data_IF_883850301314
#
_entry.id   IF_883850301314
#
_cell.length_a   1.000
_cell.length_b   1.000
_cell.length_c   1.000
_cell.angle_alpha   90.00
_cell.angle_beta   90.00
_cell.angle_gamma   90.00
#
_symmetry.space_group_name_H-M   'P 1'
#
loop_
_entity.id
_entity.type
_entity.pdbx_description
1 polymer ?
#
# COMPACT_ATOMS: atom_id res chain seq x y z
N UNK A 1 -42.12 -18.24 -8.92
CA UNK A 1 -41.54 -17.98 -8.03
C UNK A 1 -40.61 -17.14 -8.70
N UNK A 2 -40.78 -16.21 -8.44
CA UNK A 2 -39.54 -15.03 -9.19
C UNK A 2 -38.41 -15.06 -7.88
N UNK A 3 -37.42 -15.53 -8.69
CA UNK A 3 -35.59 -15.47 -7.58
C UNK A 3 -35.74 -13.97 -7.61
N UNK A 4 -35.83 -13.12 -7.16
CA UNK A 4 -35.24 -11.71 -6.70
C UNK A 4 -33.83 -12.93 -6.40
N UNK A 5 -32.90 -12.35 -7.34
CA UNK A 5 -31.43 -12.55 -7.58
C UNK A 5 -31.15 -11.24 -6.90
N UNK A 6 -31.10 -11.18 -5.07
CA UNK A 6 -30.30 -10.43 -4.52
C UNK A 6 -28.90 -10.33 -5.10
N UNK A 7 -28.29 -8.92 -5.30
CA UNK A 7 -26.71 -8.70 -5.65
C UNK A 7 -26.14 -8.96 -4.88
N UNK A 8 -25.40 -10.22 -4.70
CA UNK A 8 -23.79 -10.45 -3.85
C UNK A 8 -23.52 -8.94 -3.78
N UNK A 9 -23.64 -8.47 -2.01
CA UNK A 9 -23.45 -7.57 -1.33
C UNK A 9 -21.61 -7.47 -1.67
N UNK A 10 -21.28 -7.24 -3.05
CA UNK A 10 -19.58 -6.72 -3.12
C UNK A 10 -19.71 -5.55 -2.03
N UNK A 11 -18.72 -5.91 -1.25
CA UNK A 11 -18.39 -4.69 0.15
C UNK A 11 -17.56 -3.90 -0.66
N UNK A 12 -17.93 -2.71 -1.08
CA UNK A 12 -16.93 -1.84 -1.74
C UNK A 12 -16.54 -0.63 -0.88
N UNK A 13 -14.83 -0.37 -0.78
CA UNK A 13 -15.19 1.05 -0.14
C UNK A 13 -15.87 1.99 -0.78
N UNK A 14 -16.67 2.59 -0.24
CA UNK A 14 -17.76 3.79 -0.24
C UNK A 14 -16.37 5.67 -0.04
N UNK A 15 -15.80 6.21 -1.13
CA UNK A 15 -15.05 6.84 -1.16
C UNK A 15 -15.69 8.41 -1.55
N UNK A 16 -15.83 9.08 -1.12
CA UNK A 16 -16.32 10.84 -1.41
C UNK A 16 -14.99 11.46 -1.38
N UNK A 17 -14.71 12.09 -2.66
CA UNK A 17 -13.69 12.65 -2.83
C UNK A 17 -13.63 14.08 -2.61
N UNK A 18 -13.35 14.64 -1.36
CA UNK A 18 -13.50 15.84 -1.15
C UNK A 18 -13.43 17.52 -2.29
N UNK A 19 -12.35 17.21 -3.07
CA UNK A 19 -11.87 18.27 -3.59
C UNK A 19 -12.43 17.91 -5.04
N UNK A 20 -13.40 16.90 -5.97
CA UNK A 20 -13.80 16.71 -6.69
C UNK A 20 -15.58 16.71 -6.66
N UNK A 21 -15.65 16.32 -5.22
CA UNK A 21 -17.20 16.21 -5.26
C UNK A 21 -17.79 15.09 -5.71
N UNK A 22 -16.47 14.11 -5.72
CA UNK A 22 -17.20 12.73 -6.31
C UNK A 22 -17.44 11.46 -5.31
N UNK A 23 -18.35 10.47 -5.49
CA UNK A 23 -18.41 9.52 -5.14
C UNK A 23 -17.98 8.74 -5.78
N UNK A 24 -17.18 7.44 -5.12
CA UNK A 24 -16.82 6.41 -6.13
C UNK A 24 -16.54 5.13 -5.36
N UNK A 25 -17.35 4.19 -5.70
CA UNK A 25 -16.82 2.73 -5.50
C UNK A 25 -15.50 1.73 -5.29
N UNK A 26 -14.65 1.71 -4.65
CA UNK A 26 -13.00 1.13 -5.20
C UNK A 26 -13.34 -0.54 -4.49
N UNK A 27 -13.04 -1.45 -5.16
CA UNK A 27 -13.00 -2.75 -5.00
C UNK A 27 -11.90 -3.34 -4.91
N UNK A 28 -10.75 -2.56 -5.49
CA UNK A 28 -9.67 -3.37 -6.05
C UNK A 28 -8.63 -3.26 -4.67
N UNK A 29 -8.99 -3.93 -3.37
CA UNK A 29 -8.48 -4.41 -2.80
C UNK A 29 -8.82 -5.96 -2.19
N UNK A 30 -8.14 -6.21 -1.25
CA UNK A 30 -7.67 -8.02 -0.85
C UNK A 30 -9.12 -8.28 0.25
N UNK A 31 -10.04 -9.37 0.28
CA UNK A 31 -11.18 -9.48 1.15
C UNK A 31 -12.36 -8.99 1.60
N UNK A 32 -13.42 -9.51 1.82
CA UNK A 32 -14.28 -9.15 1.64
C UNK A 32 -15.11 -8.03 2.88
N UNK A 33 -14.31 -7.11 3.52
CA UNK A 33 -14.66 -6.70 4.34
C UNK A 33 -13.70 -4.72 4.24
N UNK A 34 -14.63 -4.19 3.84
CA UNK A 34 -13.45 -3.15 3.92
C UNK A 34 -13.23 -2.32 5.00
N UNK A 35 -13.84 -2.41 6.41
CA UNK A 35 -13.61 -2.08 7.72
C UNK A 35 -12.35 -2.33 8.01
N UNK A 36 -12.33 -4.16 8.09
CA UNK A 36 -11.44 -4.88 7.98
C UNK A 36 -9.87 -5.18 7.75
N UNK A 37 -10.29 -4.94 6.24
CA UNK A 37 -8.93 -4.72 5.25
C UNK A 37 -8.45 -3.09 5.39
N UNK A 38 -9.18 -1.73 5.88
CA UNK A 38 -8.51 -1.06 6.39
C UNK A 38 -7.82 -0.95 7.62
N UNK A 39 -8.43 -1.65 8.74
CA UNK A 39 -7.94 -1.41 10.05
C UNK A 39 -6.56 -2.40 10.32
N UNK A 40 -6.33 -3.43 9.10
CA UNK A 40 -5.29 -4.23 8.80
C UNK A 40 -4.48 -3.70 8.34
N UNK A 41 -4.36 -3.13 7.11
CA UNK A 41 -3.88 -2.46 6.11
C UNK A 41 -3.06 -1.10 7.23
N UNK A 42 -3.58 -0.32 7.78
CA UNK A 42 -3.09 0.38 8.66
C UNK A 42 -1.80 0.33 9.28
N UNK A 43 -1.81 -0.89 10.09
CA UNK A 43 -1.08 -1.81 10.35
C UNK A 43 0.28 -1.89 9.66
N UNK A 44 0.38 -2.18 9.19
CA UNK A 44 0.83 -2.42 7.68
C UNK A 44 2.12 -0.81 6.83
N UNK A 45 0.89 0.10 6.68
CA UNK A 45 1.12 1.40 5.90
C UNK A 45 -0.36 2.25 7.07
N UNK A 46 1.18 2.77 8.15
CA UNK A 46 0.25 3.79 9.10
C UNK A 46 0.22 5.11 8.22
N UNK A 47 0.41 5.59 6.88
CA UNK A 47 -0.25 6.69 6.41
C UNK A 47 -1.68 6.57 5.78
N UNK A 48 -2.33 5.26 6.13
CA UNK A 48 -3.65 4.82 4.98
C UNK A 48 -4.82 6.14 6.19
N UNK A 49 -4.31 6.25 7.96
CA UNK A 49 -5.65 6.83 8.33
C UNK A 49 -5.25 8.50 8.00
N UNK A 50 -4.39 8.88 7.25
CA UNK A 50 -3.67 10.01 6.66
C UNK A 50 -4.21 10.12 5.47
N UNK A 51 -4.59 9.29 4.56
CA UNK A 51 -4.91 9.06 3.36
C UNK A 51 -6.56 8.86 3.32
N UNK A 52 -6.75 8.44 3.79
CA UNK A 52 -8.76 8.09 4.24
C UNK A 52 -9.16 8.55 5.29
N UNK A 53 -9.84 9.16 5.50
CA UNK A 53 -11.00 9.78 6.90
C UNK A 53 -11.86 8.62 6.95
N UNK A 54 -12.01 8.10 8.34
CA UNK A 54 -13.36 7.17 7.81
C UNK A 54 -14.44 8.43 8.68
N UNK A 55 -15.54 7.93 7.72
CA UNK A 55 -16.88 9.43 8.15
C UNK A 55 -17.71 7.52 8.62
N UNK A 56 -18.29 8.30 10.26
CA UNK A 56 -19.47 7.40 10.82
C UNK A 56 -20.47 7.29 10.03
N UNK A 57 -21.26 6.02 10.22
CA UNK A 57 -22.76 6.42 9.61
C UNK A 57 -23.41 7.16 10.93
N UNK A 58 -24.74 7.56 10.70
CA UNK A 58 -25.67 8.08 11.92
C UNK A 58 -25.91 6.64 13.02
N UNK A 59 -26.33 5.62 12.21
CA UNK A 59 -26.94 4.54 12.88
C UNK A 59 -25.87 3.91 13.84
N UNK A 60 -24.64 4.02 13.60
CA UNK A 60 -22.97 3.37 14.31
C UNK A 60 -22.59 1.99 13.10
N UNK A 61 -23.32 1.41 12.54
CA UNK A 61 -23.49 0.29 11.55
C UNK A 61 -22.18 0.23 10.87
N UNK A 62 -21.05 -0.51 11.54
CA UNK A 62 -19.93 -0.20 10.78
C UNK A 62 -19.61 -0.71 9.70
N UNK A 63 -20.55 -1.44 9.10
CA UNK A 63 -20.94 -2.55 7.57
C UNK A 63 -21.11 -1.41 6.46
N UNK A 64 -21.96 -0.01 7.08
CA UNK A 64 -22.06 0.97 6.29
C UNK A 64 -21.10 2.55 6.32
N UNK A 65 -20.01 1.81 6.68
CA UNK A 65 -18.66 3.50 7.00
C UNK A 65 -18.41 3.30 5.73
N UNK A 66 -18.61 4.90 5.66
CA UNK A 66 -17.63 5.49 4.36
C UNK A 66 -16.27 5.92 4.87
N UNK A 67 -15.63 6.62 3.42
CA UNK A 67 -14.39 7.70 3.67
C UNK A 67 -14.41 8.59 2.88
N UNK A 68 -13.72 9.71 3.60
CA UNK A 68 -13.30 10.73 2.75
C UNK A 68 -11.58 10.81 2.20
N UNK A 69 -11.57 11.52 0.77
CA UNK A 69 -10.13 11.35 0.77
C UNK A 69 -10.02 12.96 -0.30
N UNK A 70 -8.77 13.25 -0.84
CA UNK A 70 -8.47 14.10 -2.03
C UNK A 70 -8.03 13.34 -3.14
N UNK A 71 -8.10 13.46 -4.36
CA UNK A 71 -8.55 12.61 -5.38
C UNK A 71 -6.89 12.35 -5.28
N UNK A 72 -5.62 12.97 -4.81
CA UNK A 72 -4.45 12.79 -4.96
C UNK A 72 -4.05 11.58 -3.75
N UNK A 73 -4.89 11.79 -2.91
CA UNK A 73 -4.25 10.52 -1.55
C UNK A 73 -5.38 9.62 -1.90
N UNK A 74 -6.37 9.21 -2.55
CA UNK A 74 -6.83 8.32 -3.00
C UNK A 74 -5.79 7.61 -3.42
N UNK A 75 -5.37 8.66 -4.84
CA UNK A 75 -4.36 7.78 -5.52
C UNK A 75 -3.11 7.04 -4.81
N UNK A 76 -2.36 7.66 -3.79
CA UNK A 76 -1.75 7.19 -3.48
C UNK A 76 -1.78 5.73 -2.48
N UNK A 77 -3.08 6.03 -2.01
CA UNK A 77 -3.75 4.91 -1.12
C UNK A 77 -3.92 3.48 -2.31
N UNK A 78 -4.22 3.97 -3.41
CA UNK A 78 -4.73 2.60 -4.47
C UNK A 78 -3.25 2.14 -4.99
N UNK A 79 -2.24 3.11 -4.96
CA UNK A 79 -0.55 2.34 -5.28
C UNK A 79 -0.16 1.92 -4.45
N UNK A 80 -0.60 1.99 -2.56
CA UNK A 80 -0.11 1.33 -1.63
C UNK A 80 -0.59 -0.30 -1.67
N UNK A 81 -2.13 -0.25 -2.12
CA UNK A 81 -2.84 -1.67 -1.76
C UNK A 81 -2.24 -2.50 -3.14
N UNK A 82 -1.64 -1.71 -4.44
CA UNK A 82 -1.33 -2.56 -5.96
C UNK A 82 0.22 -2.82 -5.49
N UNK A 83 0.93 -1.77 -4.91
CA UNK A 83 2.35 -2.40 -4.85
C UNK A 83 2.30 -3.98 -3.53
N UNK A 84 1.74 -3.33 -2.76
CA UNK A 84 1.54 -4.58 -1.08
C UNK A 84 0.80 -5.83 -2.05
N UNK A 85 -0.14 -6.06 -2.44
CA UNK A 85 -0.03 -7.03 -3.51
C UNK A 85 0.82 -7.49 -4.11
N UNK A 86 1.61 -7.01 -4.78
CA UNK A 86 2.53 -7.39 -5.58
C UNK A 86 3.77 -7.92 -4.55
N UNK A 87 3.71 -7.22 -3.18
CA UNK A 87 4.53 -7.75 -2.08
C UNK A 87 4.24 -9.26 -1.74
N UNK A 88 3.09 -9.24 -1.07
CA UNK A 88 2.75 -10.87 -0.67
C UNK A 88 2.60 -11.78 -1.86
N UNK A 89 2.30 -12.25 -3.23
CA UNK A 89 2.44 -12.50 -4.37
C UNK A 89 3.78 -12.65 -4.15
N UNK A 90 4.86 -12.55 -3.66
CA UNK A 90 6.02 -12.36 -3.74
C UNK A 90 6.84 -13.09 -2.56
N UNK A 91 6.84 -12.56 -1.55
CA UNK A 91 7.02 -13.24 0.04
C UNK A 91 6.38 -15.08 -0.58
N UNK A 92 5.66 -15.06 -0.66
CA UNK A 92 4.31 -16.19 -1.16
C UNK A 92 5.40 -17.16 -1.88
N UNK A 93 5.95 -16.89 -2.62
CA UNK A 93 7.31 -17.59 -3.83
C UNK A 93 8.36 -17.93 -3.08
N UNK A 94 8.86 -16.40 -1.74
CA UNK A 94 9.87 -16.62 -1.38
C UNK A 94 9.95 -18.32 -0.23
N UNK A 95 8.81 -17.72 0.24
CA UNK A 95 8.36 -19.22 1.26
C UNK A 95 8.28 -20.30 0.87
N UNK A 96 7.73 -20.49 0.16
CA UNK A 96 8.35 -21.65 -0.53
C UNK A 96 9.33 -22.15 -1.22
N UNK A 97 9.94 -21.03 -1.84
CA UNK A 97 11.67 -21.45 -2.26
C UNK A 97 12.49 -21.58 -1.17
N UNK A 98 12.32 -20.54 -0.09
CA UNK A 98 13.44 -21.06 1.19
C UNK A 98 12.23 -21.85 2.42
N UNK A 99 11.81 -20.91 2.98
CA UNK A 99 10.77 -20.62 4.05
C UNK A 99 9.93 -19.78 4.78
N UNK A 100 8.97 -19.90 5.48
CA UNK A 100 8.24 -18.74 5.97
C UNK A 100 9.25 -17.91 7.15
N UNK A 101 9.89 -18.08 7.45
CA UNK A 101 10.87 -17.45 8.87
C UNK A 101 11.43 -16.42 7.76
N UNK A 102 12.27 -17.41 6.92
CA UNK A 102 12.81 -16.12 6.07
C UNK A 102 12.42 -15.05 5.23
N UNK A 103 10.97 -15.43 4.62
CA UNK A 103 10.20 -14.52 4.00
C UNK A 103 9.78 -13.29 5.64
N UNK A 104 9.51 -13.76 6.38
CA UNK A 104 9.26 -12.78 7.85
C UNK A 104 10.12 -11.83 8.32
N UNK A 105 11.51 -12.64 8.23
CA UNK A 105 12.65 -12.18 8.43
C UNK A 105 13.26 -10.85 7.76
N UNK A 106 12.47 -10.97 6.43
CA UNK A 106 13.31 -9.81 5.42
C UNK A 106 12.27 -8.93 5.88
N UNK A 107 11.05 -9.11 5.97
CA UNK A 107 9.65 -7.88 6.12
C UNK A 107 10.24 -6.95 7.51
N UNK A 108 10.61 -7.77 8.90
CA UNK A 108 11.02 -7.32 9.77
C UNK A 108 12.46 -6.54 9.83
N UNK A 109 13.54 -6.74 9.19
CA UNK A 109 14.26 -5.78 8.97
C UNK A 109 14.06 -4.79 8.06
N UNK A 110 13.66 -4.53 7.06
CA UNK A 110 12.87 -3.23 6.48
C UNK A 110 11.87 -2.72 7.10
N UNK A 111 11.10 -3.24 8.60
CA UNK A 111 10.47 -2.10 8.93
C UNK A 111 11.57 -1.56 10.26
N UNK A 112 12.17 -2.31 10.69
CA UNK A 112 13.33 -1.97 11.43
C UNK A 112 14.10 -0.74 10.40
N UNK A 113 14.44 -0.91 9.39
CA UNK A 113 14.90 0.45 8.17
C UNK A 113 13.66 1.55 7.99
N UNK A 114 12.60 1.07 7.96
CA UNK A 114 11.65 1.98 7.83
C UNK A 114 11.49 3.32 9.69
N UNK A 115 11.59 2.64 10.38
CA UNK A 115 11.72 3.33 12.18
C UNK A 115 13.47 4.13 11.41
N UNK A 116 14.29 3.50 11.27
CA UNK A 116 15.29 4.44 11.35
C UNK A 116 15.23 5.48 10.10
N UNK A 117 14.78 5.92 9.33
CA UNK A 117 14.72 6.42 8.64
C UNK A 117 13.83 7.63 8.87
N UNK A 118 12.51 7.35 9.84
CA UNK A 118 11.48 8.43 10.34
C UNK A 118 12.85 9.28 11.45
N UNK A 119 13.46 8.65 12.26
CA UNK A 119 14.42 8.63 12.96
C UNK A 119 15.69 9.83 12.39
N UNK A 120 16.11 9.56 11.32
CA UNK A 120 17.37 10.35 10.42
C UNK A 120 16.81 11.31 9.06
N UNK A 121 15.49 11.51 8.94
CA UNK A 121 14.55 12.45 8.17
C UNK A 121 13.41 12.86 8.57
N UNK A 122 13.51 13.60 9.47
CA UNK A 122 12.27 14.25 10.26
C UNK A 122 11.53 14.94 8.98
N UNK A 123 12.15 15.30 7.69
CA UNK A 123 10.96 16.08 6.93
C UNK A 123 10.28 15.28 6.40
N UNK A 124 10.47 13.91 6.29
CA UNK A 124 9.78 12.84 5.53
C UNK A 124 8.35 12.40 6.04
N UNK A 125 7.11 12.90 4.84
CA UNK A 125 6.01 12.31 5.41
C UNK A 125 5.82 10.90 5.76
N UNK A 126 4.66 10.40 6.25
CA UNK A 126 4.00 9.26 6.83
C UNK A 126 3.97 8.94 5.47
N UNK A 127 3.42 8.92 4.09
CA UNK A 127 3.55 8.64 3.14
C UNK A 127 4.88 8.18 2.41
N UNK A 128 5.81 9.06 2.44
CA UNK A 128 6.86 8.65 2.02
C UNK A 128 8.09 8.03 2.98
N UNK A 129 7.39 7.37 4.27
CA UNK A 129 7.85 6.90 4.83
C UNK A 129 7.69 5.33 3.94
N UNK A 130 5.99 5.15 4.29
CA UNK A 130 5.53 3.81 3.74
C UNK A 130 5.88 3.39 2.43
N UNK A 131 6.36 4.80 1.46
CA UNK A 131 6.92 4.18 0.13
C UNK A 131 8.09 3.85 0.44
N UNK A 132 9.24 4.18 1.12
CA UNK A 132 10.18 3.77 1.31
C UNK A 132 10.37 2.25 1.83
N UNK A 133 9.58 2.32 2.78
CA UNK A 133 9.53 0.60 3.13
C UNK A 133 9.14 -0.14 2.14
N UNK A 134 7.87 0.26 1.43
CA UNK A 134 7.74 -0.65 -0.14
C UNK A 134 8.78 -0.78 -0.94
N UNK A 135 9.74 0.50 -1.06
CA UNK A 135 10.72 0.40 -2.54
C UNK A 135 12.16 -0.68 -1.73
N UNK A 136 11.99 -0.37 -0.69
CA UNK A 136 13.10 -1.42 0.25
C UNK A 136 12.67 -2.80 0.19
N UNK A 137 11.24 -3.30 0.27
CA UNK A 137 10.92 -4.47 0.43
C UNK A 137 10.63 -5.10 -0.90
N UNK A 138 10.88 -4.56 -2.12
CA UNK A 138 10.39 -4.83 -3.30
C UNK A 138 12.10 -4.97 -4.17
N UNK A 139 12.86 -3.77 -3.27
CA UNK A 139 14.20 -4.15 -3.98
C UNK A 139 15.02 -5.62 -3.24
N UNK A 140 14.83 -5.85 -2.17
CA UNK A 140 15.37 -6.45 -1.57
C UNK A 140 14.46 -8.20 -2.29
N UNK A 141 12.97 -8.11 -1.97
CA UNK A 141 12.64 -9.27 -2.91
C UNK A 141 13.64 -9.60 -4.49
N UNK A 142 13.22 -8.68 -5.10
CA UNK A 142 14.25 -8.17 -6.33
C UNK A 142 15.40 -9.30 -6.36
N UNK A 143 16.21 -8.72 -5.75
CA UNK A 143 17.69 -9.17 -5.14
C UNK A 143 17.52 -10.66 -4.83
N UNK A 144 16.33 -11.17 -3.97
CA UNK A 144 16.41 -12.50 -3.99
C UNK A 144 15.75 -13.49 -4.92
N UNK A 145 14.80 -13.12 -5.57
CA UNK A 145 14.26 -13.68 -6.52
C UNK A 145 15.03 -13.65 -7.86
N UNK A 146 16.02 -12.88 -8.04
CA UNK A 146 16.73 -12.98 -9.27
C UNK A 146 17.53 -14.34 -9.61
N UNK A 147 17.74 -15.00 -8.77
CA UNK A 147 18.57 -16.77 -9.13
C UNK A 147 17.89 -17.61 -9.50
N UNK A 148 15.98 -17.31 -9.37
CA UNK A 148 15.21 -17.77 -9.70
C UNK A 148 14.29 -16.90 -11.24
N UNK A 149 15.36 -16.80 -11.79
CA UNK A 149 14.92 -15.78 -13.20
C UNK A 149 13.59 -15.11 -13.09
N UNK A 150 12.86 -14.37 -11.94
CA UNK A 150 11.70 -13.06 -11.89
C UNK A 150 12.34 -12.04 -11.99
N UNK A 151 11.48 -11.62 -12.88
CA UNK A 151 11.52 -9.96 -13.59
C UNK A 151 11.32 -8.75 -12.44
N UNK A 152 12.44 -8.00 -12.31
CA UNK A 152 12.66 -7.00 -11.17
C UNK A 152 11.05 -6.47 -11.37
N UNK A 153 10.73 -5.87 -10.09
CA UNK A 153 9.27 -4.98 -10.03
C UNK A 153 9.51 -3.64 -9.84
N UNK A 154 10.32 -3.43 -8.81
CA UNK A 154 10.90 -1.74 -8.31
C UNK A 154 10.99 -0.79 -9.76
N UNK A 155 11.36 -0.97 -10.94
CA UNK A 155 11.19 -0.38 -11.90
C UNK A 155 9.99 0.00 -11.98
N UNK A 156 9.21 -0.36 -11.98
CA UNK A 156 7.74 -0.57 -12.42
C UNK A 156 6.79 0.38 -11.25
N UNK A 157 7.47 0.04 -9.98
CA UNK A 157 7.00 1.09 -8.70
C UNK A 157 7.62 2.18 -8.85
N UNK A 158 8.87 2.60 -9.06
CA UNK A 158 9.18 3.71 -9.21
C UNK A 158 8.35 4.41 -10.66
N UNK A 159 8.47 3.74 -11.39
CA UNK A 159 7.56 4.64 -12.60
C UNK A 159 6.05 5.69 -11.89
N UNK A 160 5.57 4.27 -11.16
CA UNK A 160 3.94 4.43 -10.86
C UNK A 160 4.22 5.70 -9.96
N UNK A 161 4.88 5.65 -8.89
CA UNK A 161 5.57 6.48 -8.31
C UNK A 161 5.91 7.91 -8.55
N UNK A 162 6.37 8.20 -9.48
CA UNK A 162 7.18 9.61 -10.13
C UNK A 162 6.66 10.49 -10.02
N UNK A 163 5.04 10.60 -9.93
CA UNK A 163 4.23 12.10 -9.74
C UNK A 163 3.69 12.15 -8.58
N UNK A 164 4.11 11.41 -7.24
CA UNK A 164 3.35 11.21 -6.21
C UNK A 164 4.80 11.64 -5.49
N UNK A 165 5.97 11.76 -5.22
CA UNK A 165 7.43 11.55 -4.33
C UNK A 165 8.29 12.22 -5.11
N UNK A 166 9.19 12.73 -4.54
CA UNK A 166 10.05 13.81 -4.96
C UNK A 166 11.44 12.62 -5.51
N UNK A 167 12.43 12.87 -6.49
CA UNK A 167 13.55 11.76 -6.94
C UNK A 167 13.61 11.41 -6.06
N UNK A 168 14.26 11.94 -4.49
CA UNK A 168 15.86 11.87 -3.62
C UNK A 168 14.74 10.23 -2.70
N UNK A 169 13.38 10.12 -2.79
CA UNK A 169 12.64 9.41 -2.05
C UNK A 169 12.44 8.24 -3.11
N UNK A 170 11.96 8.70 -4.52
CA UNK A 170 11.97 7.91 -5.87
C UNK A 170 13.02 6.56 -5.70
N UNK A 171 14.01 6.92 -5.52
CA UNK A 171 15.39 6.10 -5.48
C UNK A 171 15.85 6.07 -3.59
N UNK A 172 15.12 5.93 -3.13
CA UNK A 172 15.26 4.84 -1.71
C UNK A 172 16.25 5.70 -0.98
N UNK A 173 16.66 6.98 -1.29
CA UNK A 173 17.15 8.37 -0.53
C UNK A 173 18.88 7.85 -0.69
N UNK A 174 19.16 7.52 -1.75
CA UNK A 174 20.41 6.75 -2.13
C UNK A 174 20.82 8.85 -3.13
N UNK A 175 21.89 8.86 -2.37
CA UNK A 175 22.55 10.13 -2.64
C UNK A 175 23.04 9.91 -4.31
N UNK A 176 21.94 10.52 -5.02
CA UNK A 176 22.07 10.42 -6.72
C UNK A 176 23.79 11.42 -6.49
N UNK A 177 24.56 10.05 -7.13
CA UNK A 177 25.45 10.75 -7.74
C UNK A 177 25.28 11.51 -9.14
N UNK A 178 25.66 12.90 -8.52
CA UNK A 178 25.73 13.20 -9.63
C UNK A 178 26.31 12.77 -10.84
N UNK A 179 25.81 12.98 -12.50
CA UNK A 179 26.61 12.22 -13.30
C UNK A 179 27.98 13.24 -13.39
N UNK A 180 29.19 12.68 -12.89
CA UNK A 180 30.39 13.17 -12.94
C UNK A 180 30.96 13.51 -14.81
#
# INVERSE_FOLDING_TARGET
>A
MNDILIPDDEFMLEIYLTDTQQHIQFQDYPGDHPVKFILNFKKIFPSVMELLLPVLPEDNNLEQMQWESKEKDFNIFKLFVSGWGGVELRLTAIAQYKDREYANDMVQKIKKKRQSYHIKHKNLTTPELDYLFLHDLHATIDEELIEVGERFYLPLLREQWKPYITPNVLNGLENVKKPS
#
